data_IF_477645735926
#
_entry.id   IF_477645735926
#
_cell.length_a   1.000
_cell.length_b   1.000
_cell.length_c   1.000
_cell.angle_alpha   90.00
_cell.angle_beta   90.00
_cell.angle_gamma   90.00
#
_symmetry.space_group_name_H-M   'P 1'
#
loop_
_entity.id
_entity.type
_entity.pdbx_description
1 polymer ?
#
# COMPACT_ATOMS: atom_id res chain seq x y z
N UNK A 1 6.83 -1.95 2.72
CA UNK A 1 6.09 -0.98 3.26
C UNK A 1 4.46 -1.05 2.68
N UNK A 2 3.90 -1.08 3.43
CA UNK A 2 1.78 -1.06 2.98
C UNK A 2 1.98 0.59 2.68
N UNK A 3 1.17 0.66 1.67
CA UNK A 3 0.04 2.04 1.58
C UNK A 3 -0.94 2.06 1.83
N UNK A 4 -1.47 2.81 2.28
CA UNK A 4 -3.27 3.35 3.06
C UNK A 4 -4.17 3.90 1.58
N UNK A 5 -4.87 3.62 1.27
CA UNK A 5 -5.36 4.08 0.05
C UNK A 5 -4.80 3.74 -1.05
N UNK A 6 -6.00 3.28 -2.23
CA UNK A 6 -5.23 2.46 -3.30
C UNK A 6 -6.12 3.35 -4.10
N UNK A 7 -6.25 4.63 -4.40
CA UNK A 7 -6.42 5.82 -5.56
C UNK A 7 -5.10 6.92 -5.59
N UNK A 8 -5.74 7.81 -5.95
CA UNK A 8 -4.42 8.78 -6.66
C UNK A 8 -3.64 9.02 -5.93
N UNK A 9 -3.47 9.17 -4.85
CA UNK A 9 -2.59 9.66 -3.77
C UNK A 9 -2.07 8.71 -3.36
N UNK A 10 -1.96 7.37 -3.60
CA UNK A 10 -1.50 6.43 -3.24
C UNK A 10 -0.64 6.12 -4.03
N UNK A 11 -1.14 6.11 -5.53
CA UNK A 11 -0.44 6.27 -6.67
C UNK A 11 0.82 7.26 -6.53
N UNK A 12 0.54 8.04 -6.09
CA UNK A 12 1.78 9.52 -5.99
C UNK A 12 2.83 9.15 -4.96
N UNK A 13 2.14 8.47 -3.71
CA UNK A 13 3.22 7.55 -2.92
C UNK A 13 4.37 6.90 -3.31
N UNK A 14 3.73 5.99 -3.83
CA UNK A 14 3.84 5.22 -5.12
C UNK A 14 5.21 5.46 -5.93
N UNK A 15 5.21 6.31 -7.09
CA UNK A 15 5.71 7.00 -7.77
C UNK A 15 7.04 7.49 -6.74
N UNK A 16 6.98 8.05 -6.10
CA UNK A 16 7.89 8.91 -5.71
C UNK A 16 8.37 7.75 -4.77
N UNK A 17 8.39 7.08 -4.09
CA UNK A 17 9.20 5.54 -3.53
C UNK A 17 9.79 5.04 -4.53
N UNK A 18 9.31 4.72 -5.90
CA UNK A 18 10.24 3.61 -6.95
C UNK A 18 11.22 4.86 -7.27
N UNK A 19 10.31 6.41 -7.57
CA UNK A 19 11.45 7.11 -8.28
C UNK A 19 13.34 7.41 -7.03
N UNK A 20 13.17 7.20 -5.95
CA UNK A 20 13.52 7.54 -5.10
C UNK A 20 14.24 6.08 -4.58
N UNK A 21 14.77 5.28 -5.14
CA UNK A 21 15.31 3.67 -4.65
C UNK A 21 16.38 3.94 -3.69
N UNK A 22 17.14 5.42 -3.21
CA UNK A 22 18.04 5.44 -2.07
C UNK A 22 17.23 5.24 -1.18
N UNK A 23 16.17 5.54 -0.97
CA UNK A 23 14.98 5.60 0.67
C UNK A 23 14.90 3.78 1.11
N UNK A 24 15.46 2.85 0.36
CA UNK A 24 15.41 1.59 0.68
C UNK A 24 13.82 0.65 0.95
N UNK A 25 12.79 1.57 0.65
CA UNK A 25 11.77 1.06 0.72
C UNK A 25 11.07 0.01 -0.56
N UNK A 26 10.79 -0.88 -0.24
CA UNK A 26 10.20 -1.67 -1.36
C UNK A 26 8.31 -1.92 -0.79
N UNK A 27 7.68 -1.03 -1.62
CA UNK A 27 6.02 -1.12 -1.72
C UNK A 27 5.61 -2.68 -1.49
N UNK A 28 5.39 -3.42 -0.67
CA UNK A 28 4.65 -5.01 -0.71
C UNK A 28 2.94 -4.81 -0.94
N UNK A 29 2.44 -3.60 -0.92
CA UNK A 29 0.74 -3.44 -0.91
C UNK A 29 -0.15 -2.38 -0.84
N UNK A 30 -1.27 -1.98 -1.19
CA UNK A 30 -2.06 -1.37 -0.90
C UNK A 30 -3.24 -2.17 -0.03
N UNK A 31 -3.50 -0.96 1.04
CA UNK A 31 -4.79 -1.69 1.73
C UNK A 31 -5.65 -0.44 0.86
N UNK A 32 -7.29 -0.96 0.74
CA UNK A 32 -8.22 -0.32 0.48
C UNK A 32 -9.38 -0.78 0.57
N UNK A 33 -10.56 -0.09 1.43
CA UNK A 33 -11.99 -0.75 1.31
C UNK A 33 -12.94 -0.75 0.70
N UNK A 34 -12.38 0.38 -0.77
CA UNK A 34 -13.18 -0.23 -2.15
C UNK A 34 -13.26 -1.70 -2.73
N UNK A 35 -13.92 -2.34 -2.21
CA UNK A 35 -14.36 -3.66 -2.64
C UNK A 35 -14.24 -3.72 -4.08
N UNK A 36 -14.30 -2.71 -5.11
CA UNK A 36 -13.93 -3.26 -6.29
C UNK A 36 -12.37 -2.65 -6.91
N UNK A 37 -11.72 -2.42 -6.19
CA UNK A 37 -9.96 -2.56 -5.89
C UNK A 37 -9.39 -3.85 -5.40
N UNK A 38 -10.41 -4.64 -4.71
CA UNK A 38 -9.34 -5.78 -3.86
C UNK A 38 -8.73 -6.61 -5.17
N UNK A 39 -7.39 -7.04 -5.35
CA UNK A 39 -7.11 -8.19 -5.80
C UNK A 39 -6.64 -7.64 -7.45
N UNK A 40 -6.55 -6.24 -7.49
CA UNK A 40 -6.22 -5.56 -8.65
C UNK A 40 -4.85 -4.36 -7.95
N UNK A 41 -4.18 -4.36 -9.52
CA UNK A 41 -2.83 -4.43 -9.74
C UNK A 41 -2.65 -2.84 -9.88
N UNK A 42 -2.27 -1.89 -9.13
CA UNK A 42 -1.90 -0.42 -9.51
C UNK A 42 -0.78 -0.28 -9.23
N UNK A 43 0.23 0.48 -11.08
CA UNK A 43 1.49 0.79 -10.23
C UNK A 43 2.57 -0.66 -10.41
N UNK A 44 1.48 -1.85 -10.46
CA UNK A 44 2.64 -3.06 -10.42
C UNK A 44 2.63 -3.37 -8.76
N UNK A 45 1.91 -2.93 -8.36
CA UNK A 45 1.85 -3.35 -6.68
C UNK A 45 0.10 -3.36 -6.42
N UNK A 46 -0.10 -4.71 -5.38
CA UNK A 46 -1.52 -5.06 -5.34
C UNK A 46 -2.00 -4.62 -4.46
N UNK A 47 -3.44 -4.59 -4.67
CA UNK A 47 -4.46 -4.22 -3.78
C UNK A 47 -4.63 -5.67 -2.66
N UNK A 48 -4.31 -5.57 -1.39
CA UNK A 48 -4.29 -7.44 -0.52
C UNK A 48 -5.41 -7.10 0.06
N UNK A 49 -6.25 -6.08 0.38
CA UNK A 49 -7.46 -6.34 1.10
C UNK A 49 -7.63 -4.96 1.81
N UNK A 50 -9.07 -5.13 2.12
CA UNK A 50 -9.01 -3.92 3.62
C UNK A 50 -8.56 -3.71 4.71
N UNK A 51 -8.34 -2.59 5.34
CA UNK A 51 -7.88 -1.77 6.59
C UNK A 51 -8.10 -2.75 7.46
N UNK A 52 -9.20 -3.19 7.55
CA UNK A 52 -10.05 -3.63 8.75
C UNK A 52 -9.53 -5.41 8.92
N UNK A 53 -8.90 -5.90 8.18
CA UNK A 53 -8.35 -7.00 7.66
C UNK A 53 -7.13 -7.30 8.57
N UNK A 54 -6.04 -6.29 8.57
CA UNK A 54 -4.47 -6.13 9.35
C UNK A 54 -4.47 -5.43 10.39
N UNK A 55 -4.23 -6.89 11.05
CA UNK A 55 -4.14 -6.61 13.13
C UNK A 55 -2.76 -5.47 12.78
N UNK A 56 -2.63 -4.34 13.13
CA UNK A 56 -1.58 -3.77 13.78
C UNK A 56 -0.94 -4.30 15.09
N UNK A 57 -0.27 -5.21 15.23
CA UNK A 57 0.60 -5.56 16.53
C UNK A 57 1.56 -4.15 17.00
N UNK A 58 0.98 -3.55 17.86
CA UNK A 58 1.99 -2.66 18.30
C UNK A 58 2.92 -3.21 19.60
N UNK A 59 4.23 -3.39 19.53
CA UNK A 59 4.94 -4.08 20.43
C UNK A 59 5.14 -2.75 21.49
N UNK A 60 4.04 -3.20 23.04
CA UNK A 60 4.43 -1.82 23.50
C UNK A 60 5.82 -3.01 24.30
N UNK A 61 6.97 -1.67 24.03
CA UNK A 61 7.99 -1.63 24.69
C UNK A 61 7.86 -0.51 26.00
#
# INVERSE_FOLDING_TARGET
MLILGAGRTGEMVLGRVKENKNMGYEPVGFLDDDEAKLGKTIGGVKVLGKLSEYKVRTKKT
#
